data_IF_145141421054
#
_entry.id   IF_145141421054
#
_cell.length_a   1.000
_cell.length_b   1.000
_cell.length_c   1.000
_cell.angle_alpha   90.00
_cell.angle_beta   90.00
_cell.angle_gamma   90.00
#
_symmetry.space_group_name_H-M   'P 1'
#
loop_
_entity.id
_entity.type
_entity.pdbx_description
1 polymer ?
#
# COMPACT_ATOMS: atom_id res chain seq x y z
N UNK A 1 1.28 -5.44 40.54
CA UNK A 1 0.30 -5.20 39.43
C UNK A 1 0.16 -3.61 39.26
N UNK A 2 -0.12 -3.12 40.12
CA UNK A 2 -0.70 -1.17 39.92
C UNK A 2 0.89 -0.39 38.73
N UNK A 3 1.83 -0.70 39.35
CA UNK A 3 3.08 -0.14 38.30
C UNK A 3 3.15 -0.79 37.16
N UNK A 4 2.93 -1.92 36.55
CA UNK A 4 2.62 -2.51 35.45
C UNK A 4 1.96 -1.96 34.46
N UNK A 5 0.37 -1.26 35.33
CA UNK A 5 -0.88 -1.02 34.72
C UNK A 5 -0.17 0.31 33.82
N UNK A 6 0.81 1.08 35.12
CA UNK A 6 1.12 2.71 35.03
C UNK A 6 2.04 3.10 33.68
N UNK A 7 2.84 1.88 33.48
CA UNK A 7 3.83 1.75 32.90
C UNK A 7 2.97 1.40 31.18
N UNK A 8 1.99 0.35 31.31
CA UNK A 8 0.88 0.17 29.80
C UNK A 8 0.34 1.37 29.68
N UNK A 9 -0.37 2.02 30.41
CA UNK A 9 -0.68 3.19 30.67
C UNK A 9 0.00 4.54 29.48
N UNK A 10 0.84 4.66 30.30
CA UNK A 10 2.31 5.82 29.15
C UNK A 10 2.38 5.01 28.30
N UNK A 11 2.28 4.25 26.84
CA UNK A 11 2.79 3.79 25.88
C UNK A 11 1.70 4.00 24.90
N UNK A 12 0.22 3.48 25.71
CA UNK A 12 -1.45 3.94 24.69
C UNK A 12 -1.42 4.86 24.08
N UNK A 13 -0.91 6.43 24.96
CA UNK A 13 -1.14 7.38 24.30
C UNK A 13 -0.69 7.97 22.63
N UNK A 14 1.02 7.68 22.93
CA UNK A 14 1.87 7.79 22.14
C UNK A 14 1.42 6.43 20.81
N UNK A 15 1.16 5.47 20.85
CA UNK A 15 0.82 4.95 20.04
C UNK A 15 -0.76 5.33 19.23
N UNK A 16 -2.10 5.52 20.12
CA UNK A 16 -3.01 5.85 19.27
C UNK A 16 -2.85 7.21 18.45
N UNK A 17 -1.47 8.29 19.20
CA UNK A 17 -1.57 9.66 19.07
C UNK A 17 -0.84 9.47 17.56
N UNK A 18 0.01 8.53 17.03
CA UNK A 18 1.16 8.52 15.88
C UNK A 18 -0.10 7.65 14.70
N UNK A 19 -1.00 6.64 15.39
CA UNK A 19 -1.98 6.63 14.41
C UNK A 19 -3.07 7.97 14.25
N UNK A 20 -3.73 8.43 14.78
CA UNK A 20 -4.52 10.01 14.71
C UNK A 20 -3.19 10.69 13.59
N UNK A 21 -2.26 10.76 13.98
CA UNK A 21 -1.14 11.77 12.64
C UNK A 21 -1.58 11.34 11.69
N UNK A 22 -1.40 9.85 11.51
CA UNK A 22 -1.63 9.28 10.11
C UNK A 22 -2.83 9.21 9.33
N UNK A 23 -3.79 8.83 10.51
CA UNK A 23 -4.78 9.18 9.44
C UNK A 23 -5.23 10.74 9.16
N UNK A 24 -4.81 11.87 9.70
CA UNK A 24 -4.59 13.13 9.44
C UNK A 24 -4.07 13.33 8.23
N UNK A 25 -2.99 12.75 7.98
CA UNK A 25 -2.04 12.64 7.15
C UNK A 25 -2.61 12.63 5.74
N UNK A 26 -3.44 11.26 5.74
CA UNK A 26 -3.96 10.36 4.96
C UNK A 26 -4.89 11.60 4.30
N UNK A 27 -5.68 12.00 5.31
CA UNK A 27 -7.13 13.09 4.72
C UNK A 27 -6.52 14.13 3.90
N UNK A 28 -4.97 14.87 4.44
CA UNK A 28 -4.79 15.67 4.07
C UNK A 28 -4.44 15.71 2.46
N UNK A 29 -3.31 13.91 2.06
CA UNK A 29 -3.16 13.76 0.86
C UNK A 29 -4.52 13.72 0.10
N UNK A 30 -5.29 13.06 0.81
CA UNK A 30 -6.56 12.87 -0.46
C UNK A 30 -7.24 14.17 -0.88
N UNK A 31 -7.59 15.39 0.13
CA UNK A 31 -7.77 16.70 -0.10
C UNK A 31 -6.89 17.31 -1.27
N UNK A 32 -5.70 17.16 -0.55
CA UNK A 32 -4.29 17.75 -1.71
C UNK A 32 -4.57 17.32 -3.30
N UNK A 33 -4.25 15.24 -3.25
CA UNK A 33 -5.20 14.89 -4.84
C UNK A 33 -6.64 15.34 -5.02
N UNK A 34 -7.60 15.71 -4.69
CA UNK A 34 -8.79 15.71 -4.92
C UNK A 34 -8.88 16.89 -5.43
N UNK A 35 -8.19 18.34 -4.95
CA UNK A 35 -8.21 20.02 -5.31
C UNK A 35 -7.49 19.82 -6.43
N UNK A 36 -6.03 19.00 -6.98
CA UNK A 36 -5.46 19.07 -8.13
C UNK A 36 -6.31 18.13 -9.14
N UNK A 37 -6.79 17.03 -8.76
CA UNK A 37 -6.84 16.21 -9.91
C UNK A 37 -8.50 15.77 -9.95
N UNK A 38 -9.37 16.30 -9.79
CA UNK A 38 -10.65 16.58 -9.38
C UNK A 38 -11.41 17.50 -9.74
N UNK A 39 -10.89 18.88 -8.87
CA UNK A 39 -11.42 19.61 -8.97
C UNK A 39 -10.75 20.64 -9.93
N UNK A 40 -9.37 20.57 -10.20
CA UNK A 40 -8.72 21.11 -10.97
C UNK A 40 -8.23 22.50 -10.45
N UNK A 41 -8.63 23.01 -9.14
CA UNK A 41 -8.56 24.12 -8.45
C UNK A 41 -7.32 25.29 -8.90
N UNK A 42 -5.93 24.52 -9.01
CA UNK A 42 -4.67 25.13 -9.28
C UNK A 42 -4.64 25.64 -11.21
N UNK A 43 -5.61 24.79 -11.63
CA UNK A 43 -5.97 24.99 -13.06
C UNK A 43 -6.70 25.69 -13.70
N UNK A 44 -7.48 26.32 -12.90
CA UNK A 44 -8.85 27.17 -13.21
C UNK A 44 -8.66 28.44 -14.60
N UNK A 45 -7.41 28.60 -14.82
CA UNK A 45 -7.22 29.50 -15.71
C UNK A 45 -6.84 29.18 -16.96
N UNK A 46 -6.36 27.70 -16.94
CA UNK A 46 -6.25 27.19 -18.09
C UNK A 46 -7.53 26.93 -19.07
N UNK A 47 -7.42 26.85 -20.30
CA UNK A 47 -8.36 25.96 -21.29
C UNK A 47 -8.43 24.42 -21.26
N UNK A 48 -9.93 24.36 -20.87
CA UNK A 48 -10.86 22.82 -20.73
C UNK A 48 -11.13 22.40 -22.23
N UNK A 49 -11.17 21.33 -22.27
CA UNK A 49 -11.99 20.63 -23.31
C UNK A 49 -13.09 19.53 -22.99
N UNK A 50 -14.17 19.19 -23.74
CA UNK A 50 -14.82 18.27 -23.04
C UNK A 50 -14.64 17.00 -23.60
N UNK A 51 -14.54 16.22 -22.45
CA UNK A 51 -14.00 14.82 -22.95
C UNK A 51 -15.64 13.93 -22.94
N UNK A 52 -15.49 12.85 -23.29
CA UNK A 52 -16.70 12.04 -23.47
C UNK A 52 -16.20 10.96 -22.13
N UNK A 53 -15.26 11.21 -21.62
CA UNK A 53 -14.89 10.06 -20.82
C UNK A 53 -15.29 10.13 -19.39
N UNK A 54 -15.15 9.63 -18.35
CA UNK A 54 -15.39 9.34 -16.55
C UNK A 54 -14.65 10.77 -16.31
N UNK A 55 -14.13 11.51 -16.69
CA UNK A 55 -13.36 12.42 -16.04
C UNK A 55 -13.96 14.06 -16.35
N UNK A 56 -15.11 13.58 -17.16
CA UNK A 56 -15.53 15.02 -17.44
C UNK A 56 -14.82 16.14 -18.52
N UNK A 57 -15.38 17.30 -17.78
CA UNK A 57 -14.02 18.31 -18.69
C UNK A 57 -12.33 18.54 -17.80
N UNK A 58 -11.52 18.37 -18.75
CA UNK A 58 -10.32 18.30 -18.43
C UNK A 58 -9.30 19.25 -18.94
N UNK A 59 -8.07 19.88 -18.34
CA UNK A 59 -7.76 21.03 -19.21
C UNK A 59 -6.72 20.39 -20.35
N UNK A 60 -6.89 21.26 -21.19
CA UNK A 60 -6.30 20.55 -22.57
C UNK A 60 -4.95 20.01 -22.88
N UNK A 61 -3.93 20.02 -21.50
CA UNK A 61 -2.48 19.65 -22.13
C UNK A 61 -2.64 17.89 -21.41
N UNK A 62 -3.78 17.95 -21.28
CA UNK A 62 -3.85 16.32 -19.99
C UNK A 62 -4.63 15.90 -20.99
N UNK A 63 -3.84 14.40 -20.86
CA UNK A 63 -4.44 13.22 -22.14
C UNK A 63 -4.89 11.71 -21.39
N UNK A 64 -6.00 11.06 -22.41
CA UNK A 64 -6.18 10.26 -21.37
C UNK A 64 -5.28 8.87 -22.53
N UNK A 65 -4.81 8.25 -21.14
CA UNK A 65 -3.99 6.83 -21.34
C UNK A 65 -4.55 5.30 -20.77
N UNK A 66 -4.39 4.98 -21.42
CA UNK A 66 -4.32 3.27 -21.03
C UNK A 66 -3.25 3.10 -19.99
N UNK A 67 -3.69 2.16 -18.86
CA UNK A 67 -2.33 1.87 -17.88
C UNK A 67 -1.41 1.08 -18.47
N UNK A 68 -1.61 0.42 -19.75
CA UNK A 68 -0.55 -0.86 -20.30
C UNK A 68 0.23 0.17 -21.12
N UNK A 69 -0.07 1.60 -21.39
CA UNK A 69 0.75 2.39 -21.87
C UNK A 69 1.61 3.04 -21.02
N UNK A 70 1.30 2.88 -19.88
CA UNK A 70 1.92 3.85 -19.31
C UNK A 70 3.55 2.86 -18.58
N UNK A 71 4.47 3.90 -18.15
CA UNK A 71 5.85 3.01 -17.68
C UNK A 71 5.72 2.51 -16.55
N UNK A 72 4.97 1.79 -16.19
CA UNK A 72 4.23 1.14 -14.83
C UNK A 72 4.69 -0.63 -15.04
N UNK A 73 5.48 -1.37 -14.66
CA UNK A 73 5.70 -2.70 -14.38
C UNK A 73 4.13 -3.42 -13.58
N UNK A 74 3.50 -4.62 -14.30
CA UNK A 74 2.29 -5.15 -13.27
C UNK A 74 2.40 -6.01 -13.45
N UNK A 75 2.43 -6.85 -12.20
CA UNK A 75 2.54 -8.41 -11.63
C UNK A 75 1.72 -8.95 -11.42
N UNK A 76 1.82 -10.18 -10.89
CA UNK A 76 0.62 -10.70 -9.69
C UNK A 76 1.52 -12.19 -9.75
N UNK A 77 1.06 -12.77 -8.21
CA UNK A 77 1.35 -14.05 -7.97
C UNK A 77 1.58 -15.54 -9.02
N UNK A 78 0.45 -15.35 -9.74
CA UNK A 78 0.41 -16.58 -10.66
C UNK A 78 1.31 -16.14 -12.34
N UNK A 79 2.21 -14.90 -12.48
CA UNK A 79 2.90 -14.61 -13.03
C UNK A 79 4.48 -15.68 -12.93
N UNK A 80 4.26 -16.12 -11.55
CA UNK A 80 5.22 -17.21 -11.17
C UNK A 80 5.32 -18.69 -11.81
N UNK A 81 4.27 -18.76 -12.47
CA UNK A 81 3.52 -20.50 -13.26
C UNK A 81 2.48 -20.72 -12.79
N UNK A 82 1.91 -21.78 -13.29
CA UNK A 82 0.28 -22.33 -13.44
C UNK A 82 0.55 -22.66 -11.73
N UNK A 83 -0.53 -22.95 -11.15
CA UNK A 83 -1.33 -23.02 -9.92
C UNK A 83 -0.55 -24.33 -9.35
N UNK A 84 -0.71 -25.91 -10.19
CA UNK A 84 0.54 -26.84 -9.55
C UNK A 84 1.98 -26.48 -9.75
N UNK A 85 2.51 -25.69 -10.17
CA UNK A 85 3.74 -25.24 -10.19
C UNK A 85 4.16 -24.56 -8.78
N UNK A 86 3.23 -23.69 -8.97
CA UNK A 86 3.02 -22.68 -7.52
C UNK A 86 2.75 -23.76 -6.30
N UNK A 87 1.84 -24.55 -6.42
CA UNK A 87 1.75 -25.72 -4.82
C UNK A 87 2.77 -26.29 -4.68
N UNK A 88 3.40 -26.64 -6.06
CA UNK A 88 4.73 -27.70 -5.76
C UNK A 88 6.01 -27.00 -5.26
N UNK A 89 6.13 -25.48 -5.26
CA UNK A 89 7.29 -25.15 -5.43
C UNK A 89 6.88 -23.70 -3.97
N UNK A 90 5.84 -23.59 -3.66
CA UNK A 90 5.77 -22.71 -2.74
C UNK A 90 5.34 -23.11 -1.30
N UNK A 91 6.08 -22.75 -0.25
CA UNK A 91 5.79 -23.27 1.07
C UNK A 91 5.51 -22.15 2.26
N UNK A 92 3.93 -22.10 3.09
CA UNK A 92 4.20 -20.83 3.89
C UNK A 92 4.14 -21.45 4.98
N UNK A 93 4.65 -20.22 5.92
CA UNK A 93 5.60 -20.68 7.35
C UNK A 93 4.50 -19.85 8.03
N UNK A 94 4.19 -19.61 8.95
CA UNK A 94 3.70 -18.94 10.66
C UNK A 94 4.22 -18.32 11.31
N UNK A 95 6.03 -19.17 11.31
CA UNK A 95 7.12 -18.92 11.53
C UNK A 95 8.04 -18.14 10.92
N UNK A 96 9.18 -16.99 12.01
CA UNK A 96 9.91 -16.09 10.81
C UNK A 96 10.62 -17.37 9.88
N UNK A 97 10.80 -17.00 8.85
CA UNK A 97 11.76 -17.65 7.74
C UNK A 97 12.22 -16.85 7.08
N UNK A 98 12.89 -17.22 5.83
CA UNK A 98 13.87 -16.36 5.00
C UNK A 98 13.17 -15.02 4.27
N UNK A 99 11.90 -15.09 3.98
CA UNK A 99 11.36 -13.68 3.42
C UNK A 99 9.64 -13.68 3.70
N UNK A 100 9.25 -12.69 3.77
CA UNK A 100 7.90 -12.41 3.96
C UNK A 100 6.70 -12.59 2.84
N UNK A 101 6.27 -13.58 2.91
CA UNK A 101 4.64 -13.43 2.09
C UNK A 101 3.36 -12.74 2.22
N UNK A 102 3.37 -11.27 1.22
CA UNK A 102 2.60 -10.46 1.79
C UNK A 102 1.33 -10.72 1.07
N UNK A 103 0.12 -10.60 1.90
CA UNK A 103 -1.07 -10.90 2.19
C UNK A 103 -1.87 -9.37 1.81
N UNK A 104 -3.44 -9.59 1.30
CA UNK A 104 -4.40 -8.71 1.30
C UNK A 104 -4.74 -8.38 2.76
N UNK A 105 -5.09 -9.93 3.73
CA UNK A 105 -4.97 -9.53 4.70
C UNK A 105 -4.21 -8.84 6.01
N UNK A 106 -2.32 -9.29 5.25
CA UNK A 106 -1.63 -8.82 6.45
C UNK A 106 -1.59 -7.28 6.21
N UNK A 107 -1.54 -6.72 4.90
CA UNK A 107 -2.05 -5.34 4.24
C UNK A 107 -2.57 -4.53 5.18
N UNK A 108 -4.21 -5.18 5.12
CA UNK A 108 -4.83 -4.80 5.97
C UNK A 108 -4.91 -4.39 7.37
N UNK A 109 -4.18 -5.52 7.75
CA UNK A 109 -4.12 -5.83 9.61
C UNK A 109 -2.52 -4.91 10.00
N UNK A 110 -1.98 -4.48 8.79
CA UNK A 110 -0.14 -3.99 9.09
C UNK A 110 0.15 -5.18 9.92
N UNK A 111 0.38 -6.63 9.81
CA UNK A 111 0.68 -7.30 10.41
C UNK A 111 1.26 -8.41 9.47
N UNK A 112 2.69 -8.59 9.63
CA UNK A 112 3.61 -9.58 8.20
C UNK A 112 3.97 -10.83 9.21
N UNK A 113 2.77 -11.74 9.10
CA UNK A 113 3.31 -12.68 9.94
C UNK A 113 3.45 -14.21 9.20
N UNK A 114 3.01 -13.79 7.89
CA UNK A 114 3.54 -15.19 7.22
C UNK A 114 4.97 -14.89 6.16
N UNK A 115 5.28 -16.26 6.09
CA UNK A 115 6.95 -16.37 5.16
C UNK A 115 6.92 -17.38 4.13
N UNK A 116 7.81 -17.44 3.66
CA UNK A 116 8.55 -18.15 2.70
C UNK A 116 9.56 -18.70 2.77
N UNK A 117 9.87 -20.26 2.77
CA UNK A 117 11.32 -20.47 2.32
C UNK A 117 12.47 -19.53 1.48
N UNK A 118 13.77 -19.78 0.87
CA UNK A 118 14.78 -19.39 0.26
C UNK A 118 14.21 -19.94 -0.98
N UNK A 119 14.01 -21.18 -1.33
CA UNK A 119 13.66 -21.83 -2.44
C UNK A 119 12.58 -21.42 -2.79
N UNK A 120 11.10 -20.85 -1.99
CA UNK A 120 10.09 -20.18 -2.89
C UNK A 120 10.33 -19.18 -3.05
N UNK A 121 11.17 -17.86 -2.29
CA UNK A 121 11.46 -16.88 -2.61
C UNK A 121 11.86 -17.06 -3.97
N UNK A 122 12.92 -17.61 -3.80
CA UNK A 122 13.56 -17.56 -5.55
C UNK A 122 12.71 -18.44 -6.71
N UNK A 123 11.90 -19.11 -6.27
CA UNK A 123 11.21 -19.27 -7.44
C UNK A 123 9.61 -18.18 -7.61
N UNK A 124 9.61 -17.27 -6.77
CA UNK A 124 8.36 -16.17 -6.68
C UNK A 124 9.28 -14.96 -7.47
N UNK A 125 10.29 -15.29 -7.96
CA UNK A 125 11.17 -13.72 -8.50
C UNK A 125 10.48 -12.92 -9.23
N UNK A 126 9.24 -13.34 -10.19
CA UNK A 126 8.59 -12.43 -11.27
C UNK A 126 7.90 -11.15 -10.24
N UNK A 127 7.49 -11.94 -9.03
CA UNK A 127 7.04 -11.02 -7.53
C UNK A 127 7.24 -10.46 -6.64
N UNK A 128 8.73 -10.40 -6.44
CA UNK A 128 9.62 -9.39 -5.51
C UNK A 128 9.10 -8.04 -5.53
N UNK A 129 8.92 -8.14 -3.76
CA UNK A 129 8.78 -6.73 -3.07
C UNK A 129 9.62 -5.87 -2.68
N UNK A 130 9.64 -4.68 -3.23
CA UNK A 130 10.72 -4.18 -2.51
C UNK A 130 10.46 -2.62 -1.67
N UNK A 131 9.21 -2.65 -1.03
CA UNK A 131 8.77 -1.87 -0.57
C UNK A 131 8.47 -0.55 -1.16
N UNK A 132 7.52 0.17 -0.74
CA UNK A 132 7.06 1.54 -1.63
C UNK A 132 5.96 1.33 -2.88
N UNK A 133 5.59 0.31 -3.40
CA UNK A 133 5.19 -0.34 -4.52
C UNK A 133 3.48 -0.30 -4.12
N UNK A 134 2.53 -0.23 -5.35
CA UNK A 134 0.95 0.24 -4.97
C UNK A 134 1.28 -1.54 -5.22
N UNK A 135 0.42 -1.79 -4.50
CA UNK A 135 -0.59 -3.29 -3.87
C UNK A 135 -1.99 -2.71 -4.41
N UNK A 136 -2.78 -3.68 -4.99
CA UNK A 136 -4.39 -3.75 -5.44
C UNK A 136 -4.83 -4.71 -5.40
N UNK A 137 -5.97 -5.50 -4.54
CA UNK A 137 -6.63 -6.21 -3.93
C UNK A 137 -7.61 -6.52 -5.65
N UNK A 138 -7.41 -8.05 -6.13
CA UNK A 138 -7.89 -7.82 -7.37
C UNK A 138 -9.07 -9.31 -7.23
N UNK A 139 -9.52 -9.88 -6.12
CA UNK A 139 -10.19 -11.19 -5.79
C UNK A 139 -10.45 -11.12 -4.27
N UNK A 140 -11.93 -11.09 -4.56
CA UNK A 140 -13.00 -10.90 -2.96
C UNK A 140 -12.55 -9.59 -2.52
N UNK A 141 -11.94 -8.84 -1.94
CA UNK A 141 -12.03 -7.58 -1.12
C UNK A 141 -11.21 -6.60 -2.34
N UNK A 142 -12.08 -6.83 -3.68
CA UNK A 142 -11.59 -5.93 -4.52
C UNK A 142 -11.56 -4.56 -4.72
N UNK A 143 -10.44 -3.57 -5.01
CA UNK A 143 -10.03 -2.51 -4.97
C UNK A 143 -9.55 -1.89 -3.65
N UNK A 144 -9.12 -2.55 -2.31
CA UNK A 144 -8.69 -2.35 -1.67
C UNK A 144 -7.12 -1.88 -1.98
N UNK A 145 -6.34 -0.66 -1.53
CA UNK A 145 -5.12 -0.01 -2.45
C UNK A 145 -4.13 0.07 -0.62
N UNK A 146 -3.21 -0.35 -1.63
CA UNK A 146 -2.02 -0.15 -0.27
C UNK A 146 -0.83 0.57 -1.05
N UNK A 147 0.20 1.17 -0.29
CA UNK A 147 1.08 0.66 -0.42
C UNK A 147 2.45 -0.37 0.62
N UNK A 148 3.25 -0.73 -0.61
CA UNK A 148 3.78 -1.69 0.03
C UNK A 148 4.46 -1.69 1.29
N UNK A 149 4.64 -2.19 2.55
CA UNK A 149 5.75 -1.99 3.54
C UNK A 149 7.31 -1.81 2.94
N UNK A 150 8.04 -1.49 3.96
CA UNK A 150 9.41 -2.13 3.69
C UNK A 150 9.51 -2.91 5.01
N UNK A 151 10.12 -3.89 5.14
CA UNK A 151 10.30 -4.35 5.96
C UNK A 151 11.91 -5.21 5.89
N UNK A 152 12.31 -5.74 7.02
CA UNK A 152 14.12 -5.87 7.01
C UNK A 152 14.28 -7.30 6.32
N UNK A 153 13.45 -8.14 6.44
CA UNK A 153 13.50 -9.26 5.51
C UNK A 153 13.22 -9.15 3.85
N UNK A 154 13.35 -9.74 3.05
CA UNK A 154 12.96 -10.09 1.92
C UNK A 154 11.66 -10.38 2.03
N UNK A 155 10.37 -9.82 0.59
CA UNK A 155 9.42 -9.79 0.82
C UNK A 155 8.92 -10.46 -0.77
N UNK A 156 7.68 -10.77 -0.72
CA UNK A 156 7.38 -11.65 -1.77
C UNK A 156 5.81 -11.54 -2.05
N UNK A 157 5.39 -11.09 -3.36
CA UNK A 157 3.45 -10.43 -3.33
C UNK A 157 2.99 -11.99 -3.18
N UNK A 158 1.90 -12.40 -2.46
CA UNK A 158 1.20 -12.98 -2.42
C UNK A 158 -0.37 -13.54 -3.34
N UNK A 159 -1.05 -14.20 -3.43
CA UNK A 159 -1.85 -14.37 -3.82
C UNK A 159 -3.22 -12.96 -3.48
N UNK A 160 -4.04 -13.05 -4.77
CA UNK A 160 -5.61 -12.27 -4.64
C UNK A 160 -4.82 -10.61 -4.98
N UNK A 161 -3.86 -10.36 -4.99
CA UNK A 161 -3.52 -8.92 -5.42
C UNK A 161 -2.27 -8.97 -6.41
N UNK A 162 -2.73 -7.86 -6.82
CA UNK A 162 -1.81 -7.48 -7.96
C UNK A 162 -0.65 -6.26 -7.72
N UNK A 163 0.58 -6.02 -7.67
CA UNK A 163 1.42 -5.48 -7.82
C UNK A 163 1.75 -4.13 -9.04
N UNK A 164 1.66 -3.17 -8.84
CA UNK A 164 2.21 -1.99 -9.76
C UNK A 164 3.58 -1.00 -9.23
N UNK A 165 4.33 -1.05 -9.96
CA UNK A 165 5.74 -0.26 -9.80
C UNK A 165 6.05 0.02 -11.22
N UNK A 166 5.91 1.73 -10.80
CA UNK A 166 6.19 2.63 -11.84
C UNK A 166 7.39 2.71 -12.38
N UNK A 167 8.10 2.91 -13.15
CA UNK A 167 9.45 3.16 -13.67
C UNK A 167 10.03 4.55 -13.11
N UNK A 168 9.01 5.85 -12.76
CA UNK A 168 8.81 7.17 -12.58
C UNK A 168 8.58 7.55 -11.37
N UNK A 169 9.73 7.65 -10.46
CA UNK A 169 9.09 7.97 -8.69
C UNK A 169 7.71 8.88 -8.83
N UNK A 170 7.60 9.67 -9.64
CA UNK A 170 6.60 10.92 -9.81
C UNK A 170 5.41 10.49 -9.70
N UNK A 171 5.30 9.27 -10.72
CA UNK A 171 4.00 8.17 -10.88
C UNK A 171 3.39 7.76 -9.19
N UNK A 172 4.48 7.31 -8.72
CA UNK A 172 3.66 6.24 -7.41
C UNK A 172 2.44 6.97 -6.68
N UNK A 173 2.75 8.15 -6.35
CA UNK A 173 1.86 8.98 -5.13
C UNK A 173 0.63 9.15 -6.25
N UNK A 174 0.85 10.00 -7.57
CA UNK A 174 -0.24 9.79 -8.55
C UNK A 174 -1.38 8.55 -8.30
N UNK A 175 -0.67 7.59 -8.77
CA UNK A 175 -1.54 5.98 -9.36
C UNK A 175 -2.42 6.13 -7.75
N UNK A 176 -1.01 6.17 -6.43
CA UNK A 176 -1.70 5.17 -5.61
C UNK A 176 -3.46 5.85 -5.09
N UNK A 177 -2.99 7.57 -5.38
CA UNK A 177 -4.02 8.67 -4.43
C UNK A 177 -5.56 8.20 -5.68
N UNK A 178 -5.08 7.91 -7.06
CA UNK A 178 -5.92 7.84 -7.56
C UNK A 178 -6.60 7.03 -7.94
N UNK A 179 -6.06 5.64 -7.44
CA UNK A 179 -7.02 4.39 -7.19
C UNK A 179 -7.39 4.00 -5.89
N UNK A 180 -7.25 4.29 -4.98
CA UNK A 180 -7.95 4.68 -3.41
C UNK A 180 -8.76 5.84 -3.49
N UNK A 181 -8.93 6.65 -4.54
CA UNK A 181 -10.32 7.73 -4.60
C UNK A 181 -11.09 7.11 -5.43
N UNK A 182 -12.12 7.96 -5.37
CA UNK A 182 -13.84 7.13 -5.71
C UNK A 182 -13.47 6.96 -7.23
N UNK A 183 -12.86 8.00 -8.16
CA UNK A 183 -12.83 7.59 -9.45
C UNK A 183 -12.10 6.19 -9.95
N UNK A 184 -10.60 6.29 -9.38
CA UNK A 184 -10.14 4.67 -9.59
C UNK A 184 -10.87 3.89 -8.98
N UNK A 185 -11.65 3.65 -7.91
CA UNK A 185 -12.04 2.66 -7.27
C UNK A 185 -13.48 2.13 -8.24
N UNK A 186 -13.91 3.53 -8.78
CA UNK A 186 -15.08 3.20 -9.92
C UNK A 186 -14.30 3.04 -11.32
N UNK A 187 -13.57 3.30 -11.87
CA UNK A 187 -12.63 2.36 -12.87
C UNK A 187 -12.18 0.76 -12.56
N UNK A 188 -11.62 0.37 -11.38
CA UNK A 188 -11.72 -0.59 -11.14
C UNK A 188 -13.10 -1.86 -11.02
N UNK A 189 -14.54 -1.11 -10.42
CA UNK A 189 -15.36 -1.73 -10.47
C UNK A 189 -15.60 -2.04 -12.00
N UNK A 190 -15.44 -0.93 -13.02
CA UNK A 190 -15.86 -1.58 -14.33
C UNK A 190 -15.39 -2.03 -14.78
N UNK A 191 -14.06 -2.80 -14.71
CA UNK A 191 -13.21 -4.02 -15.39
C UNK A 191 -13.71 -5.71 -14.30
N UNK A 192 -14.35 -5.40 -13.03
CA UNK A 192 -14.15 -6.37 -11.87
C UNK A 192 -15.96 -7.25 -12.57
N UNK A 193 -15.37 -8.57 -12.56
CA UNK A 193 -16.29 -9.07 -12.46
C UNK A 193 -16.97 -10.10 -11.96
N UNK A 194 -18.17 -11.29 -11.77
CA UNK A 194 -18.09 -12.75 -11.23
C UNK A 194 -18.94 -12.41 -10.06
N UNK A 195 -20.30 -12.90 -10.13
CA UNK A 195 -21.33 -12.89 -9.22
C UNK A 195 -21.15 -13.43 -8.20
N UNK A 196 -20.49 -14.49 -7.64
CA UNK A 196 -20.20 -15.08 -7.02
C UNK A 196 -19.31 -14.86 -5.84
N UNK A 197 -17.71 -14.36 -6.86
CA UNK A 197 -16.88 -13.81 -6.19
C UNK A 197 -16.13 -12.56 -6.94
N UNK A 198 -16.52 -11.16 -6.88
CA UNK A 198 -16.26 -10.24 -7.05
C UNK A 198 -14.28 -10.43 -7.64
N UNK A 199 -14.11 -9.95 -8.93
CA UNK A 199 -12.17 -10.46 -9.77
C UNK A 199 -12.19 -9.55 -10.67
N UNK A 200 -11.06 -8.82 -11.01
CA UNK A 200 -10.33 -8.49 -11.92
C UNK A 200 -8.79 -9.02 -12.76
N UNK A 201 -9.02 -9.65 -13.86
CA UNK A 201 -7.49 -9.81 -14.21
C UNK A 201 -7.00 -8.64 -14.55
N UNK A 202 -5.45 -8.72 -14.46
CA UNK A 202 -4.33 -8.66 -15.09
C UNK A 202 -4.75 -7.20 -16.36
N UNK A 203 -5.24 -8.14 -17.49
CA UNK A 203 -5.27 -7.92 -18.73
C UNK A 203 -6.41 -6.78 -19.08
N UNK A 204 -7.27 -6.86 -17.79
CA UNK A 204 -8.59 -5.95 -18.08
C UNK A 204 -8.10 -4.68 -16.87
N UNK A 205 -7.41 -4.50 -16.20
CA UNK A 205 -6.91 -3.92 -15.46
C UNK A 205 -6.13 -3.01 -16.39
N UNK A 206 -5.05 -3.93 -16.89
CA UNK A 206 -4.13 -3.19 -17.94
C UNK A 206 -4.94 -1.78 -19.60
N UNK A 207 -6.25 -2.02 -19.32
CA UNK A 207 -6.89 -1.95 -20.11
C UNK A 207 -7.54 -0.48 -19.80
N UNK A 208 -7.84 -0.11 -18.17
CA UNK A 208 -8.28 0.75 -17.77
C UNK A 208 -7.51 2.24 -18.45
N UNK A 209 -8.74 3.16 -18.67
CA UNK A 209 -7.92 4.33 -18.99
C UNK A 209 -7.80 5.46 -17.63
N UNK A 210 -6.77 6.38 -17.57
CA UNK A 210 -6.52 7.36 -16.88
C UNK A 210 -6.48 7.84 -17.00
N UNK A 211 -6.84 9.41 -16.90
CA UNK A 211 -6.76 11.16 -16.94
C UNK A 211 -4.59 11.40 -16.23
N UNK A 212 -3.90 11.72 -17.24
CA UNK A 212 -2.20 12.21 -16.76
C UNK A 212 -2.04 13.26 -17.18
N UNK A 213 -1.65 13.78 -15.92
CA UNK A 213 -1.44 15.30 -16.37
C UNK A 213 -0.03 15.61 -17.09
N UNK A 214 0.24 16.31 -17.49
CA UNK A 214 1.58 17.01 -17.70
C UNK A 214 2.50 16.37 -16.85
N UNK A 215 3.92 15.85 -16.91
CA UNK A 215 4.96 15.46 -16.34
C UNK A 215 5.76 16.36 -15.29
N UNK A 216 5.38 17.80 -15.51
CA UNK A 216 5.64 18.82 -14.69
C UNK A 216 4.70 18.81 -13.46
N UNK A 217 3.62 18.81 -13.66
CA UNK A 217 2.40 18.88 -12.91
C UNK A 217 2.64 17.23 -11.81
N UNK A 218 3.20 16.26 -12.29
CA UNK A 218 2.78 14.93 -11.44
C UNK A 218 4.56 15.23 -10.90
N UNK A 219 5.44 16.07 -11.43
CA UNK A 219 6.85 16.01 -10.42
C UNK A 219 6.56 17.31 -9.26
N UNK A 220 6.09 18.38 -9.63
CA UNK A 220 4.95 19.10 -8.56
C UNK A 220 4.22 18.43 -7.84
N UNK A 221 3.27 17.66 -7.93
CA UNK A 221 2.20 17.15 -6.83
C UNK A 221 3.30 16.19 -6.27
N UNK A 222 4.15 14.90 -6.44
CA UNK A 222 5.37 14.23 -6.26
C UNK A 222 6.39 15.30 -4.95
N UNK A 223 6.82 15.92 -5.10
CA UNK A 223 7.22 17.14 -4.25
C UNK A 223 6.51 17.19 -2.78
N UNK A 224 5.13 17.76 -2.99
CA UNK A 224 4.64 18.10 -2.11
C UNK A 224 4.09 16.74 -1.04
N UNK A 225 3.98 16.06 -1.96
CA UNK A 225 3.07 14.45 -1.70
C UNK A 225 3.76 14.10 -0.70
N UNK A 226 5.23 13.44 -1.09
CA UNK A 226 6.14 13.02 -0.79
C UNK A 226 6.78 12.67 0.81
N UNK A 227 6.65 14.09 0.89
CA UNK A 227 7.39 14.43 2.63
C UNK A 227 5.68 13.41 3.52
N UNK A 228 4.45 13.67 2.91
CA UNK A 228 3.38 13.75 3.66
C UNK A 228 3.81 12.08 4.00
N UNK A 229 3.72 11.64 2.99
CA UNK A 229 3.94 9.86 3.55
C UNK A 229 5.16 9.11 3.69
N UNK A 230 6.15 10.05 3.70
CA UNK A 230 7.65 9.96 4.18
C UNK A 230 7.05 9.80 5.81
N UNK A 231 6.71 10.75 6.65
CA UNK A 231 6.09 10.93 7.71
C UNK A 231 5.18 10.20 8.52
N UNK A 232 4.13 9.27 7.92
CA UNK A 232 3.17 8.48 7.40
C UNK A 232 4.58 6.76 7.63
N UNK A 233 5.12 6.64 6.75
CA UNK A 233 6.04 5.63 7.39
C UNK A 233 6.95 5.69 8.37
N UNK A 234 7.42 6.71 8.78
CA UNK A 234 7.94 7.01 10.02
C UNK A 234 7.34 6.74 10.99
N UNK A 235 5.80 6.97 11.46
CA UNK A 235 5.32 6.63 12.13
C UNK A 235 4.97 5.39 12.40
N UNK A 236 4.73 4.66 11.56
CA UNK A 236 4.02 3.46 11.18
C UNK A 236 5.50 2.49 11.90
N UNK A 237 6.82 3.05 11.66
CA UNK A 237 7.74 2.04 11.95
C UNK A 237 8.02 2.50 13.21
N UNK A 238 7.63 3.57 14.08
CA UNK A 238 7.15 3.76 15.53
C UNK A 238 6.71 3.07 16.33
N UNK A 239 5.68 2.83 15.29
CA UNK A 239 4.58 2.25 16.30
C UNK A 239 4.85 0.56 15.88
N UNK A 240 5.68 0.03 15.18
CA UNK A 240 6.03 -1.22 15.06
C UNK A 240 7.19 -1.54 16.31
N UNK A 241 8.05 -0.46 16.44
CA UNK A 241 8.95 -0.63 17.12
C UNK A 241 8.27 -0.54 18.39
N UNK A 242 7.42 0.15 18.89
CA UNK A 242 6.81 0.82 20.30
C UNK A 242 6.44 -0.99 20.49
N UNK A 243 5.50 -1.61 19.78
CA UNK A 243 4.54 -2.66 19.91
C UNK A 243 5.85 -4.09 20.30
N UNK A 244 6.42 -4.40 19.50
CA UNK A 244 7.41 -5.18 19.55
C UNK A 244 7.98 -4.83 21.05
N UNK A 245 8.50 -3.67 21.63
CA UNK A 245 8.77 -3.51 22.63
C UNK A 245 8.19 -3.76 23.96
N UNK A 246 6.75 -3.22 23.59
CA UNK A 246 5.82 -3.81 24.48
C UNK A 246 5.58 -5.28 24.62
N UNK A 247 5.23 -6.17 23.34
CA UNK A 247 5.54 -7.15 23.60
C UNK A 247 6.69 -8.10 24.20
N UNK A 248 7.54 -7.77 23.87
CA UNK A 248 8.86 -8.50 24.47
C UNK A 248 9.28 -8.00 26.51
N UNK A 249 8.89 -6.57 26.67
CA UNK A 249 8.49 -6.37 28.20
C UNK A 249 7.68 -6.80 29.19
N UNK A 250 6.34 -6.57 28.07
CA UNK A 250 5.31 -6.88 29.31
C UNK A 250 5.08 -8.50 30.26
N UNK A 251 5.65 -9.40 29.29
CA UNK A 251 5.36 -11.04 30.19
C UNK A 251 6.88 -10.56 30.82
N UNK A 252 7.99 -10.11 30.78
CA UNK A 252 8.98 -9.92 31.72
C UNK A 252 8.64 -9.40 33.17
N UNK A 253 7.67 -7.91 33.06
CA UNK A 253 7.37 -7.78 33.82
C UNK A 253 6.23 -8.11 34.51
N UNK A 254 5.29 -8.83 33.96
CA UNK A 254 4.03 -10.08 34.26
C UNK A 254 4.90 -10.82 35.36
N UNK A 255 6.22 -11.72 35.00
CA UNK A 255 6.73 -12.82 35.78
C UNK A 255 7.61 -12.36 36.66
N UNK A 256 7.83 -10.75 36.97
CA UNK A 256 8.86 -10.38 38.10
C UNK A 256 10.29 -10.72 37.96
N UNK A 257 10.86 -11.23 36.36
CA UNK A 257 11.96 -11.26 35.84
C UNK A 257 12.75 -9.64 35.66
N UNK A 258 11.71 -8.85 35.17
CA UNK A 258 12.53 -6.90 35.11
C UNK A 258 11.41 -6.74 36.43
N UNK A 259 12.52 -6.10 36.94
CA UNK A 259 11.60 -4.42 37.99
C UNK A 259 11.73 -3.42 37.16
N UNK A 260 11.29 -2.52 37.71
CA UNK A 260 10.56 -1.01 36.67
C UNK A 260 12.20 -0.31 37.29
N UNK A 261 12.80 -0.87 38.06
CA UNK A 261 13.59 -0.15 38.86
C UNK A 261 15.21 -0.61 38.11
N UNK A 262 14.87 -1.48 37.37
CA UNK A 262 16.10 -1.92 36.49
C UNK A 262 16.11 -1.06 35.38
N UNK A 263 14.70 -0.49 34.76
CA UNK A 263 14.93 -0.15 33.48
C UNK A 263 15.39 1.39 34.06
N UNK A 264 15.97 2.23 35.10
CA UNK A 264 16.10 3.69 35.08
C UNK A 264 17.66 3.53 34.98
N UNK A 265 18.21 2.61 35.84
CA UNK A 265 19.32 2.82 35.25
C UNK A 265 20.01 2.43 33.88
#
# INVERSE_FOLDING_TARGET
>A
MQTAYHTYSSYQPLFHKNRRINDNLEQQAQALFKSWFVDFEPFLREEFFKSDSLFGDIPVEWHIVAIKDLSVYITDYVANGSFASLRENVRLYDKPNYAHFIRNTDLKAESYKMYVDKHSYEFLSKSVLEGGEIIISNVGDVGSVFLCPKLEKPMTLGNNIILLRPKKDYLTFYLYMLFKGGIGQHLIDGVTGGSAQRKFNKTDFKSIKLMMPPVNILIKFDRIIKPIFSKIEENRDEISRLTSLRDTLLPKLMSGELKINDINN
#
